data_IF_788588690971
#
_entry.id   IF_788588690971
#
_cell.length_a   1.000
_cell.length_b   1.000
_cell.length_c   1.000
_cell.angle_alpha   90.00
_cell.angle_beta   90.00
_cell.angle_gamma   90.00
#
_symmetry.space_group_name_H-M   'P 1'
#
loop_
_entity.id
_entity.type
_entity.pdbx_description
1 polymer ?
#
# COMPACT_ATOMS: atom_id res chain seq x y z
N UNK A 1 7.23 -7.50 14.70
CA UNK A 1 7.04 -6.52 13.82
C UNK A 1 6.49 -5.96 13.42
N UNK A 2 6.53 -4.03 13.87
CA UNK A 2 4.96 -4.00 12.85
C UNK A 2 5.19 -3.82 11.90
N UNK A 3 4.64 -4.05 10.98
CA UNK A 3 4.07 -3.99 9.60
C UNK A 3 5.62 -2.20 8.93
N UNK A 4 6.37 -2.29 8.00
CA UNK A 4 6.93 -0.98 7.98
C UNK A 4 6.17 -0.47 7.46
N UNK A 5 6.44 0.94 6.99
CA UNK A 5 5.66 2.02 5.83
C UNK A 5 5.31 1.33 4.53
N UNK A 6 4.21 2.07 3.83
CA UNK A 6 3.46 1.89 2.58
C UNK A 6 5.22 2.42 1.87
N UNK A 7 5.77 1.79 1.01
CA UNK A 7 6.18 1.95 -0.12
C UNK A 7 5.42 3.69 -0.71
N UNK A 8 6.60 4.10 -1.66
CA UNK A 8 6.04 5.28 -2.32
C UNK A 8 4.89 4.75 -3.46
N UNK A 9 4.33 5.68 -4.09
CA UNK A 9 3.48 5.79 -5.08
C UNK A 9 4.20 5.00 -6.42
N UNK A 10 3.48 3.58 -6.83
CA UNK A 10 4.35 2.99 -7.88
C UNK A 10 3.18 2.48 -8.51
N UNK A 11 3.52 1.81 -9.54
CA UNK A 11 2.41 0.76 -10.79
C UNK A 11 2.65 -0.92 -10.06
N UNK A 12 0.87 -1.44 -9.81
CA UNK A 12 0.71 -2.67 -9.32
C UNK A 12 0.30 -3.37 -10.92
N UNK A 13 0.54 -4.74 -10.63
CA UNK A 13 -0.58 -5.36 -12.04
C UNK A 13 -2.01 -5.95 -11.40
N UNK A 14 -2.85 -5.32 -11.99
CA UNK A 14 -4.43 -5.86 -11.89
C UNK A 14 -5.13 -6.92 -12.54
N UNK A 15 -5.50 -8.09 -12.29
CA UNK A 15 -5.98 -9.13 -13.06
C UNK A 15 -7.41 -9.35 -12.04
N UNK A 16 -8.70 -8.20 -11.93
CA UNK A 16 -9.86 -9.24 -11.44
C UNK A 16 -10.63 -8.10 -11.96
N UNK A 17 -12.12 -8.59 -11.70
CA UNK A 17 -13.22 -7.95 -12.41
C UNK A 17 -13.64 -7.33 -11.26
N UNK A 18 -13.83 -7.36 -10.04
CA UNK A 18 -14.48 -6.70 -8.58
C UNK A 18 -13.72 -5.79 -7.91
N UNK A 19 -13.96 -5.18 -7.34
CA UNK A 19 -12.97 -4.37 -6.60
C UNK A 19 -14.18 -3.97 -5.28
N UNK A 20 -12.95 -3.12 -4.09
CA UNK A 20 -13.61 -2.19 -3.11
C UNK A 20 -13.81 -0.70 -3.14
N UNK A 21 -15.30 -0.69 -3.58
CA UNK A 21 -15.22 0.75 -3.85
C UNK A 21 -15.92 1.99 -2.67
N UNK A 22 -16.14 0.87 -1.32
CA UNK A 22 -16.31 1.86 -0.14
C UNK A 22 -14.79 2.05 0.50
N UNK A 23 -14.28 3.04 -0.09
CA UNK A 23 -12.80 3.53 0.56
C UNK A 23 -12.80 4.03 2.36
N UNK A 24 -14.30 4.45 2.35
CA UNK A 24 -14.25 5.51 3.67
C UNK A 24 -14.83 3.98 4.72
N UNK A 25 -15.51 3.06 4.11
CA UNK A 25 -15.89 2.41 5.42
C UNK A 25 -14.78 0.91 5.47
N UNK A 26 -14.03 1.04 5.04
CA UNK A 26 -12.56 0.16 5.33
C UNK A 26 -11.95 1.38 6.04
N UNK A 27 -11.94 2.62 5.77
CA UNK A 27 -10.68 3.16 6.69
C UNK A 27 -11.63 3.50 8.21
N UNK A 28 -13.05 3.58 8.19
CA UNK A 28 -13.63 3.26 9.79
C UNK A 28 -13.58 2.53 9.87
N UNK A 29 -13.49 1.48 9.85
CA UNK A 29 -12.95 -0.17 10.39
C UNK A 29 -11.50 -0.28 10.17
N UNK A 30 -11.46 0.94 10.61
CA UNK A 30 -9.33 1.10 11.48
C UNK A 30 -8.40 0.02 10.41
N UNK A 31 -8.80 0.37 9.06
CA UNK A 31 -7.81 -0.38 8.02
C UNK A 31 -7.14 1.46 7.46
N UNK A 32 -5.88 0.91 7.71
CA UNK A 32 -5.44 1.83 6.71
C UNK A 32 -5.34 1.31 5.36
N UNK A 33 -5.22 2.05 4.02
CA UNK A 33 -5.91 1.90 2.58
C UNK A 33 -5.24 2.66 2.13
N UNK A 34 -4.11 1.63 0.55
CA UNK A 34 -3.88 2.22 -0.33
C UNK A 34 -4.98 2.49 -1.49
N UNK A 35 -5.12 3.23 -2.19
CA UNK A 35 -5.96 3.83 -3.25
C UNK A 35 -5.54 3.58 -4.73
N UNK A 36 -6.42 3.10 -5.48
CA UNK A 36 -6.09 3.18 -7.04
C UNK A 36 -6.99 3.62 -7.28
N UNK A 37 -7.18 4.54 -8.63
CA UNK A 37 -8.18 4.68 -9.26
C UNK A 37 -8.36 4.15 -11.05
N UNK A 38 -8.99 3.52 -11.39
CA UNK A 38 -9.69 2.62 -12.62
C UNK A 38 -11.05 3.03 -12.79
N UNK A 39 -11.60 3.55 -13.56
CA UNK A 39 -12.66 4.01 -13.78
C UNK A 39 -13.27 4.01 -12.44
N UNK A 40 -13.14 4.69 -11.22
CA UNK A 40 -13.48 5.33 -9.89
C UNK A 40 -12.23 5.22 -9.05
N UNK A 41 -12.25 5.53 -7.67
CA UNK A 41 -11.59 5.53 -6.45
C UNK A 41 -12.00 3.71 -6.12
N UNK A 42 -11.20 3.07 -5.85
CA UNK A 42 -11.23 1.72 -4.83
C UNK A 42 -10.00 1.40 -4.07
N UNK A 43 -10.36 0.44 -3.10
CA UNK A 43 -8.97 -0.30 -2.05
C UNK A 43 -8.00 -1.21 -3.14
N UNK A 44 -6.81 -0.61 -3.40
CA UNK A 44 -5.75 -1.77 -3.74
C UNK A 44 -4.89 -2.55 -2.92
N UNK A 45 -5.13 -2.01 -1.78
CA UNK A 45 -4.81 -2.82 -0.79
C UNK A 45 -4.87 -2.50 0.22
N UNK A 46 -4.76 -2.90 2.00
CA UNK A 46 -4.99 -2.39 3.11
C UNK A 46 -4.61 -3.44 4.00
N UNK A 47 -3.68 -2.74 4.81
CA UNK A 47 -3.13 -3.48 6.17
C UNK A 47 -3.77 -2.78 7.49
N UNK A 48 -3.79 -3.84 8.33
CA UNK A 48 -4.29 -3.62 9.67
C UNK A 48 -3.35 -4.42 10.68
N UNK A 49 -2.62 -4.38 11.64
CA UNK A 49 -1.50 -4.94 12.41
C UNK A 49 -0.23 -5.94 11.87
N UNK A 50 -0.91 -6.86 11.37
CA UNK A 50 -0.03 -7.83 10.94
C UNK A 50 -0.27 -8.46 9.49
N UNK A 51 -1.81 -8.26 8.84
CA UNK A 51 -2.27 -8.34 7.74
C UNK A 51 -2.14 -7.35 6.80
N UNK A 52 -1.85 -8.03 5.53
CA UNK A 52 -1.48 -7.17 4.48
C UNK A 52 -3.06 -7.52 3.44
N UNK A 53 -3.85 -6.86 2.51
CA UNK A 53 -4.37 -7.39 1.71
C UNK A 53 -4.10 -6.82 0.45
N UNK A 54 -3.69 -6.97 -0.50
CA UNK A 54 -3.50 -7.02 -1.95
C UNK A 54 -4.78 -7.13 -3.16
N UNK A 55 -5.44 -6.20 -3.41
CA UNK A 55 -6.40 -6.15 -4.71
C UNK A 55 -5.24 -7.14 -5.79
N UNK A 56 -4.13 -6.53 -5.53
CA UNK A 56 -2.82 -6.42 -7.00
C UNK A 56 -2.21 -7.59 -6.61
N UNK A 57 -1.19 -8.14 -7.83
CA UNK A 57 -0.86 -9.46 -7.58
C UNK A 57 1.19 -8.56 -7.46
N UNK A 58 1.33 -8.70 -5.79
CA UNK A 58 2.76 -8.01 -5.70
C UNK A 58 3.35 -8.81 -6.76
N UNK A 59 3.74 -9.89 -6.70
CA UNK A 59 4.84 -10.76 -7.41
C UNK A 59 4.91 -10.85 -8.51
N UNK A 60 3.44 -9.80 -9.22
CA UNK A 60 3.74 -9.51 -10.41
C UNK A 60 3.73 -7.97 -11.20
N UNK A 61 4.33 -7.20 -9.58
CA UNK A 61 4.07 -5.92 -9.64
C UNK A 61 6.05 -5.67 -9.62
N UNK A 62 6.69 -6.37 -10.05
CA UNK A 62 7.76 -6.63 -10.12
C UNK A 62 8.99 -5.90 -8.66
N UNK A 63 10.00 -5.02 -8.92
CA UNK A 63 10.41 -4.59 -7.88
C UNK A 63 9.45 -3.31 -7.00
N UNK A 64 8.76 -2.93 -7.19
CA UNK A 64 7.79 -1.76 -6.78
C UNK A 64 6.89 -3.06 -5.64
N UNK A 65 6.68 -4.33 -5.85
CA UNK A 65 5.51 -5.11 -5.41
C UNK A 65 6.67 -5.95 -4.24
N UNK A 66 7.92 -6.26 -4.86
CA UNK A 66 8.77 -6.78 -3.80
C UNK A 66 8.97 -6.31 -2.71
N UNK A 67 9.03 -4.54 -2.93
CA UNK A 67 9.50 -3.70 -1.72
C UNK A 67 8.15 -3.54 -0.65
N UNK A 68 6.79 -3.32 -1.56
CA UNK A 68 5.97 -3.57 -0.12
C UNK A 68 5.96 -4.89 0.38
N UNK A 69 6.40 -6.25 -0.24
CA UNK A 69 6.19 -7.39 0.58
C UNK A 69 7.35 -7.66 1.34
N UNK A 70 8.24 -7.06 1.37
CA UNK A 70 9.90 -6.48 2.24
C UNK A 70 9.55 -5.83 3.08
N UNK A 71 8.32 -4.70 2.99
CA UNK A 71 8.00 -3.94 4.36
C UNK A 71 7.51 -4.48 4.80
N UNK A 72 6.20 -5.56 4.49
CA UNK A 72 5.81 -6.12 5.16
C UNK A 72 6.14 -7.16 6.41
N UNK A 73 7.00 -7.93 5.71
CA UNK A 73 7.60 -9.37 6.69
C UNK A 73 9.22 -8.07 7.60
N UNK A 74 9.25 -7.00 7.34
CA UNK A 74 10.04 -6.55 7.96
C UNK A 74 11.55 -6.45 7.45
N UNK A 75 12.16 -6.96 6.25
CA UNK A 75 12.99 -7.80 5.77
C UNK A 75 13.51 -6.21 4.50
N UNK A 76 12.55 -4.83 4.43
CA UNK A 76 12.77 -4.11 3.51
C UNK A 76 14.24 -3.37 4.27
N UNK A 77 15.48 -2.94 3.48
CA UNK A 77 16.52 -2.48 4.16
C UNK A 77 15.95 -0.81 4.46
N UNK A 78 16.11 -0.23 5.57
CA UNK A 78 15.52 1.29 6.13
C UNK A 78 16.79 2.02 5.05
N UNK A 79 16.22 2.76 4.46
CA UNK A 79 16.98 3.72 3.92
C UNK A 79 17.12 5.26 4.90
N UNK A 80 18.65 4.86 4.89
CA UNK A 80 18.89 6.37 5.90
C UNK A 80 18.00 7.28 5.32
N UNK A 81 17.94 8.09 6.69
CA UNK A 81 16.79 9.40 6.92
C UNK A 81 17.30 10.23 6.27
N UNK A 82 16.97 10.86 5.33
CA UNK A 82 17.70 11.99 4.58
C UNK A 82 16.85 13.40 5.83
N UNK A 83 18.00 13.97 6.54
CA UNK A 83 17.66 15.28 7.09
C UNK A 83 16.66 16.20 6.50
N UNK A 84 15.02 16.06 7.17
CA UNK A 84 14.98 17.07 7.78
C UNK A 84 14.97 18.62 6.64
N UNK A 85 13.18 18.52 6.03
CA UNK A 85 12.88 19.13 5.26
C UNK A 85 11.40 19.43 4.95
N UNK A 86 10.64 19.95 6.33
CA UNK A 86 9.34 20.21 6.50
C UNK A 86 8.76 20.88 5.07
N UNK A 87 8.16 20.16 4.14
CA UNK A 87 6.35 20.87 3.66
C UNK A 87 5.65 19.95 3.42
N UNK A 88 4.58 19.85 4.11
CA UNK A 88 3.53 19.03 3.81
C UNK A 88 2.99 19.13 2.69
N UNK A 89 2.93 17.74 2.25
CA UNK A 89 1.96 16.84 0.68
C UNK A 89 0.76 17.14 1.63
N UNK A 90 -0.40 16.68 1.32
CA UNK A 90 -1.68 16.14 1.15
C UNK A 90 -1.36 14.88 -0.08
N UNK A 91 -2.08 13.54 0.79
CA UNK A 91 -2.43 12.80 0.20
C UNK A 91 -3.95 12.91 -0.92
#
# INVERSE_FOLDING_TARGET
PAAGDWPEPGHAYFANSYRVADVEAVQVAGWEVAIADHAGPFVAAMRKDRVLACQFHPELSGAWGESLVGAWLGTAATKPDKATGRKEARC
#
